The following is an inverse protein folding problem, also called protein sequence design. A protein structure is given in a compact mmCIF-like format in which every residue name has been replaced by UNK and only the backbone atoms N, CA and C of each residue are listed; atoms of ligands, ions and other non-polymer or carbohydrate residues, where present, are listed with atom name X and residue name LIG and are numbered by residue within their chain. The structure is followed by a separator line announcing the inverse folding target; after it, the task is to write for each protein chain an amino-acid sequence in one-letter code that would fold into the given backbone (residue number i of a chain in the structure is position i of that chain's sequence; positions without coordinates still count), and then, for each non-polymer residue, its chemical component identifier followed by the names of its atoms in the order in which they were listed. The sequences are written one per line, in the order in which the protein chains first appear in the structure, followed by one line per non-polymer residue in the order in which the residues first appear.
data_IF_495319672095
#
_entry.id   IF_495319672095
#
_cell.length_a   1.000
_cell.length_b   1.000
_cell.length_c   1.000
_cell.angle_alpha   90.00
_cell.angle_beta   90.00
_cell.angle_gamma   90.00
#
_symmetry.space_group_name_H-M   'P 1'
#
loop_
_entity.id
_entity.type
_entity.pdbx_description
1 polymer ?
#
# COMPACT_ATOMS: atom_id res chain seq x y z
N UNK A 1 6.21 14.73 12.84
CA UNK A 1 5.15 13.97 12.36
C UNK A 1 4.85 14.92 10.90
N UNK A 2 5.64 16.50 10.67
CA UNK A 2 4.78 16.72 9.28
C UNK A 2 5.27 16.50 8.36
N UNK A 3 6.49 15.66 8.08
CA UNK A 3 6.71 14.99 6.98
C UNK A 3 6.59 13.61 7.01
N UNK A 4 6.63 13.12 7.50
CA UNK A 4 5.87 11.35 7.55
C UNK A 4 4.18 11.99 7.10
N UNK A 5 3.85 12.74 7.02
CA UNK A 5 2.09 12.98 7.10
C UNK A 5 2.46 13.04 5.48
N UNK A 6 3.30 14.40 5.37
CA UNK A 6 3.38 15.19 3.58
C UNK A 6 3.89 14.18 3.00
N UNK A 7 4.78 12.70 3.08
CA UNK A 7 5.44 11.80 2.25
C UNK A 7 3.95 10.55 1.76
N UNK A 8 3.31 10.50 3.03
CA UNK A 8 2.17 9.51 2.63
C UNK A 8 1.12 10.26 2.16
N UNK A 9 0.70 11.58 1.73
CA UNK A 9 0.04 12.52 0.66
C UNK A 9 0.70 12.56 -0.79
N UNK A 10 1.83 12.37 -0.81
CA UNK A 10 2.63 12.72 -1.70
C UNK A 10 2.35 11.33 -2.35
N UNK A 11 3.03 10.20 -1.98
CA UNK A 11 2.65 8.77 -2.07
C UNK A 11 1.43 8.50 -2.48
N UNK A 12 0.48 8.59 -1.95
CA UNK A 12 -1.31 9.31 -2.72
C UNK A 12 -1.22 9.42 -4.24
N UNK A 13 -0.85 10.69 -3.97
CA UNK A 13 -1.14 11.82 -5.13
C UNK A 13 -0.59 10.85 -6.12
N UNK A 14 0.71 10.72 -6.18
CA UNK A 14 1.66 9.60 -7.22
C UNK A 14 0.67 8.68 -8.04
N UNK A 15 0.13 8.26 -7.07
CA UNK A 15 -0.66 6.60 -7.40
C UNK A 15 -2.04 7.61 -8.21
N UNK A 16 -2.83 8.75 -7.58
CA UNK A 16 -3.93 8.60 -8.16
C UNK A 16 -3.75 9.54 -9.63
N UNK A 17 -2.80 10.12 -9.43
CA UNK A 17 -2.32 10.94 -10.80
C UNK A 17 -1.87 9.52 -12.41
N UNK A 18 -1.57 8.58 -11.29
CA UNK A 18 -1.03 7.77 -12.42
C UNK A 18 -2.48 7.14 -12.76
N UNK A 19 -3.51 6.54 -11.83
CA UNK A 19 -4.33 6.24 -12.32
C UNK A 19 -5.78 6.96 -12.77
N UNK A 20 -5.70 8.53 -12.65
CA UNK A 20 -6.10 9.90 -13.22
C UNK A 20 -5.83 9.23 -14.92
N UNK A 21 -4.36 9.67 -15.14
CA UNK A 21 -3.97 10.09 -16.23
C UNK A 21 -4.30 8.62 -17.35
N UNK A 22 -4.44 7.26 -16.89
CA UNK A 22 -4.63 5.90 -17.32
C UNK A 22 -6.14 5.76 -17.40
N UNK A 23 -7.31 6.48 -16.37
CA UNK A 23 -8.85 6.20 -16.42
C UNK A 23 -9.09 7.21 -17.57
N UNK A 24 -8.45 8.30 -17.83
CA UNK A 24 -8.67 8.88 -19.06
C UNK A 24 -8.67 8.42 -20.10
N UNK A 25 -7.51 7.73 -20.77
CA UNK A 25 -7.05 6.99 -21.80
C UNK A 25 -7.94 5.52 -22.25
N UNK A 26 -8.72 5.51 -20.86
CA UNK A 26 -9.30 3.92 -20.95
C UNK A 26 -10.89 3.98 -20.97
N UNK A 27 -11.58 5.45 -20.81
CA UNK A 27 -12.74 5.72 -21.06
C UNK A 27 -13.59 6.38 -19.76
N UNK A 28 -12.81 6.79 -18.79
CA UNK A 28 -13.66 7.63 -18.07
C UNK A 28 -12.52 7.88 -16.45
N UNK A 29 -13.01 9.14 -16.25
CA UNK A 29 -11.96 9.55 -14.81
C UNK A 29 -13.32 8.96 -13.55
N UNK A 30 -13.88 7.99 -13.98
CA UNK A 30 -14.86 7.86 -12.59
C UNK A 30 -14.19 6.65 -11.34
N UNK A 31 -14.26 7.43 -10.36
CA UNK A 31 -14.07 6.81 -9.09
C UNK A 31 -12.55 6.50 -9.11
N UNK A 32 -11.91 7.89 -9.37
CA UNK A 32 -10.28 8.10 -9.58
C UNK A 32 -9.69 7.69 -8.21
N UNK A 33 -10.20 8.16 -7.21
CA UNK A 33 -9.84 8.39 -5.67
C UNK A 33 -10.09 6.82 -5.37
N UNK A 34 -11.51 6.44 -5.31
CA UNK A 34 -11.37 4.93 -4.65
C UNK A 34 -10.53 3.73 -5.37
N UNK A 35 -10.42 4.04 -6.42
CA UNK A 35 -9.17 3.13 -7.02
C UNK A 35 -7.87 3.48 -6.51
N UNK A 36 -7.21 4.82 -6.28
CA UNK A 36 -6.35 4.66 -5.45
C UNK A 36 -5.94 4.65 -4.57
N UNK A 37 -7.16 4.81 -3.44
CA UNK A 37 -7.69 4.58 -1.94
C UNK A 37 -7.29 2.97 -2.22
N UNK A 38 -7.71 2.19 -2.57
CA UNK A 38 -7.62 1.34 -3.18
C UNK A 38 -6.35 0.19 -3.02
N UNK A 39 -5.34 0.79 -4.11
CA UNK A 39 -4.61 0.58 -4.61
C UNK A 39 -3.34 0.73 -3.68
N UNK A 40 -3.58 2.05 -2.79
CA UNK A 40 -2.60 2.34 -1.18
C UNK A 40 -2.89 0.95 -0.01
N UNK A 41 -4.08 0.76 -0.21
CA UNK A 41 -4.88 -0.61 1.02
C UNK A 41 -4.26 -1.78 0.75
N UNK A 42 -4.02 -2.22 -0.48
CA UNK A 42 -3.43 -3.21 -1.34
C UNK A 42 -1.99 -3.17 -0.81
N UNK A 43 -1.18 -2.03 -1.02
CA UNK A 43 -0.21 -2.23 -0.80
C UNK A 43 0.11 -2.23 0.34
N UNK A 44 -0.60 -1.49 1.45
CA UNK A 44 -0.55 -1.66 2.76
C UNK A 44 -0.99 -3.04 3.56
N UNK A 45 -1.79 -4.16 2.87
CA UNK A 45 -1.65 -5.22 2.80
C UNK A 45 -0.80 -6.43 3.02
N UNK A 46 -0.29 -5.80 1.47
CA UNK A 46 1.08 -6.70 1.15
C UNK A 46 2.31 -6.64 1.53
N UNK A 47 2.23 -5.50 2.46
CA UNK A 47 3.64 -5.23 3.29
C UNK A 47 3.52 -5.84 4.80
N UNK A 48 1.91 -5.52 5.09
CA UNK A 48 1.57 -6.44 6.33
C UNK A 48 1.46 -8.06 6.45
N UNK A 49 1.07 -8.74 5.54
CA UNK A 49 1.78 -10.17 5.04
C UNK A 49 2.91 -10.42 4.67
N UNK A 50 3.47 -9.56 4.18
CA UNK A 50 5.10 -10.13 4.10
C UNK A 50 5.52 -10.23 5.61
N UNK A 51 5.51 -9.25 6.59
CA UNK A 51 5.84 -9.21 7.90
C UNK A 51 5.63 -10.74 8.41
N UNK A 52 3.89 -11.07 8.19
CA UNK A 52 3.33 -12.48 8.91
C UNK A 52 4.28 -13.66 8.44
N UNK A 53 4.26 -13.48 7.53
CA UNK A 53 5.49 -14.60 6.41
C UNK A 53 6.52 -14.05 7.01
N UNK A 54 7.41 -13.64 7.60
CA UNK A 54 8.82 -13.44 8.06
C UNK A 54 8.51 -13.89 9.27
N UNK A 55 7.66 -13.42 10.15
CA UNK A 55 7.05 -13.79 11.70
C UNK A 55 6.97 -15.38 11.50
N UNK A 56 6.78 -16.13 10.50
CA UNK A 56 6.40 -16.93 10.60
C UNK A 56 7.30 -18.15 10.56
N UNK A 57 7.84 -17.48 9.26
CA UNK A 57 9.59 -18.56 8.91
C UNK A 57 10.40 -18.02 10.33
N UNK A 58 10.52 -17.02 10.44
CA UNK A 58 11.34 -17.44 12.21
C UNK A 58 11.26 -17.60 13.46
N UNK A 59 9.52 -17.65 13.63
CA UNK A 59 9.43 -18.20 14.88
C UNK A 59 8.84 -19.80 14.53
N UNK A 60 9.26 -20.22 13.55
CA UNK A 60 8.55 -21.81 12.79
C UNK A 60 6.96 -22.16 13.29
N UNK A 61 6.33 -21.52 13.65
CA UNK A 61 4.62 -21.33 14.22
C UNK A 61 4.20 -21.51 13.24
N UNK A 62 3.16 -22.72 12.95
CA UNK A 62 2.27 -23.13 12.12
C UNK A 62 1.11 -22.41 11.93
N UNK A 63 1.26 -21.31 11.91
CA UNK A 63 -0.21 -20.34 12.01
C UNK A 63 -0.86 -20.68 11.22
N UNK A 64 -2.51 -21.41 10.97
CA UNK A 64 -3.68 -21.49 10.13
C UNK A 64 -3.93 -20.28 9.95
N UNK A 65 -3.51 -19.73 8.73
CA UNK A 65 -4.44 -17.99 8.40
C UNK A 65 -6.05 -19.08 7.36
N UNK A 66 -6.85 -19.03 8.64
CA UNK A 66 -7.91 -19.01 8.09
C UNK A 66 -8.85 -17.52 7.69
N UNK A 67 -9.62 -17.55 6.73
CA UNK A 67 -10.27 -16.21 6.34
C UNK A 67 -11.07 -15.88 7.69
N UNK A 68 -11.73 -17.23 8.54
CA UNK A 68 -12.50 -17.11 9.81
C UNK A 68 -11.92 -16.12 11.36
N UNK A 69 -10.42 -16.42 10.90
CA UNK A 69 -9.53 -16.26 12.04
C UNK A 69 -9.52 -14.50 12.38
N UNK A 70 -9.56 -14.43 13.60
CA UNK A 70 -9.22 -12.57 13.81
C UNK A 70 -8.35 -11.68 13.65
N UNK A 71 -6.92 -12.80 13.20
CA UNK A 71 -5.63 -12.26 12.76
C UNK A 71 -5.49 -11.62 11.55
N UNK A 72 -6.57 -12.34 10.66
CA UNK A 72 -6.68 -11.14 9.68
C UNK A 72 -7.54 -10.01 9.46
N UNK A 73 -8.90 -10.16 9.94
CA UNK A 73 -9.97 -8.87 10.15
C UNK A 73 -8.78 -7.82 10.87
N UNK A 74 -8.71 -7.98 11.67
CA UNK A 74 -8.25 -7.07 12.95
C UNK A 74 -7.45 -6.14 11.77
N UNK A 75 -5.75 -6.87 11.52
CA UNK A 75 -5.07 -5.72 10.83
C UNK A 75 -5.86 -5.30 9.77
N UNK A 76 -6.65 -5.73 8.78
CA UNK A 76 -7.21 -5.45 7.77
C UNK A 76 -8.23 -4.26 8.39
N UNK A 77 -8.88 -3.97 8.85
CA UNK A 77 -9.73 -2.89 10.06
C UNK A 77 -8.87 -1.62 10.08
N UNK A 78 -7.98 -1.94 11.37
CA UNK A 78 -6.97 -0.96 11.23
C UNK A 78 -5.86 -0.18 9.69
N UNK A 79 -5.67 -1.03 9.37
CA UNK A 79 -5.78 -0.56 7.83
C UNK A 79 -6.43 0.37 7.03
N UNK A 80 -7.79 -0.07 7.18
CA UNK A 80 -9.24 0.53 6.81
C UNK A 80 -9.27 2.03 7.41
N UNK A 81 -9.47 2.12 8.89
CA UNK A 81 -9.64 2.99 9.50
C UNK A 81 -8.29 4.09 9.53
N UNK A 82 -7.03 3.43 9.31
CA UNK A 82 -6.14 4.69 9.16
C UNK A 82 -6.07 5.20 8.37
N UNK A 83 -6.41 4.87 6.87
CA UNK A 83 -6.38 5.05 5.50
C UNK A 83 -7.90 6.00 5.30
N UNK A 84 -8.99 5.48 5.78
CA UNK A 84 -9.99 6.87 6.27
C UNK A 84 -9.90 7.99 6.99
N UNK A 85 -9.07 7.64 8.11
CA UNK A 85 -8.65 8.95 9.30
C UNK A 85 -7.88 10.11 7.92
N UNK A 86 -6.72 9.37 7.37
CA UNK A 86 -5.59 9.78 6.94
C UNK A 86 -6.51 10.74 5.38
N UNK A 87 -7.37 10.22 4.42
CA UNK A 87 -7.18 10.22 3.35
C UNK A 87 -8.33 10.54 3.17
N UNK A 88 -9.67 10.24 3.24
CA UNK A 88 -11.22 10.51 3.46
C UNK A 88 -11.52 11.48 4.34
N UNK A 89 -11.21 11.54 5.35
CA UNK A 89 -11.44 12.35 6.47
C UNK A 89 -11.08 13.78 6.44
N UNK A 90 -12.56 14.74 6.14
CA UNK A 90 -12.35 16.09 5.51
C UNK A 90 -11.75 16.61 4.55
N UNK A 91 -11.46 15.34 3.62
CA UNK A 91 -10.75 15.66 2.29
C UNK A 91 -9.61 16.83 2.45
N UNK A 92 -8.69 16.31 3.07
CA UNK A 92 -7.51 16.98 3.38
C UNK A 92 -6.70 16.22 2.24
N UNK A 93 -6.82 15.53 1.76
CA UNK A 93 -6.00 14.89 0.32
C UNK A 93 -5.60 16.14 -0.86
N UNK A 94 -7.47 16.39 -1.22
CA UNK A 94 -7.52 17.64 -2.14
C UNK A 94 -6.46 18.82 -1.87
N UNK A 95 -6.65 19.06 -0.96
CA UNK A 95 -5.61 20.29 -0.43
C UNK A 95 -4.19 20.26 -0.97
N UNK A 96 -3.58 19.04 -0.66
CA UNK A 96 -2.40 18.41 -0.80
C UNK A 96 -2.22 17.76 -2.39
N UNK A 97 -3.47 17.59 -2.61
CA UNK A 97 -3.23 17.51 -4.71
C UNK A 97 -2.83 18.67 -4.81
N UNK A 98 -3.53 19.95 -5.07
CA UNK A 98 -3.34 21.24 -4.90
C UNK A 98 -1.67 21.54 -5.15
N UNK A 99 -1.05 21.54 -3.90
CA UNK A 99 0.30 21.43 -3.53
C UNK A 99 1.16 20.72 -4.19
N UNK A 100 0.83 19.54 -4.45
CA UNK A 100 1.92 18.74 -5.25
C UNK A 100 1.74 18.67 -6.92
N UNK A 101 0.45 19.21 -7.16
CA UNK A 101 0.40 19.80 -8.68
C UNK A 101 1.29 20.86 -9.46
N UNK A 102 1.51 21.79 -8.16
CA UNK A 102 2.54 23.43 -7.99
C UNK A 102 4.05 22.58 -8.28
N UNK A 103 4.29 21.68 -7.88
CA UNK A 103 5.97 21.31 -7.59
C UNK A 103 6.74 21.17 -9.23
N UNK A 104 7.72 21.87 -9.12
CA UNK A 104 8.60 21.83 -10.44
C UNK A 104 8.89 20.27 -11.26
N UNK A 105 8.49 20.38 -12.33
CA UNK A 105 8.84 19.12 -13.16
C UNK A 105 10.11 18.38 -12.88
N UNK A 106 11.19 18.96 -12.37
CA UNK A 106 12.66 17.85 -11.47
C UNK A 106 11.98 17.45 -10.85
N UNK A 107 11.19 18.19 -9.30
CA UNK A 107 10.80 17.61 -7.88
C UNK A 107 9.75 15.94 -8.66
N UNK A 108 8.58 16.37 -9.57
CA UNK A 108 7.73 15.58 -9.14
C UNK A 108 8.25 14.82 -10.35
N UNK A 109 9.35 14.46 -11.47
CA UNK A 109 9.90 13.57 -11.92
C UNK A 109 10.63 12.54 -10.71
N UNK A 110 11.72 13.21 -9.89
CA UNK A 110 12.01 12.21 -9.09
C UNK A 110 11.34 11.86 -7.84
N UNK A 111 10.43 12.23 -7.63
CA UNK A 111 9.10 11.63 -6.52
C UNK A 111 8.46 11.20 -7.23
N UNK A 112 8.59 10.84 -8.39
CA UNK A 112 7.85 9.93 -9.37
C UNK A 112 8.19 8.47 -9.08
N UNK A 113 9.88 8.95 -9.51
CA UNK A 113 10.52 7.64 -9.82
C UNK A 113 10.87 6.87 -7.87
N UNK A 114 11.22 7.41 -7.16
CA UNK A 114 10.89 7.04 -5.88
C UNK A 114 9.66 6.17 -5.47
N UNK A 115 8.26 7.17 -5.41
CA UNK A 115 7.12 6.13 -5.70
C UNK A 115 7.06 4.98 -6.15
N UNK A 116 7.77 5.07 -7.42
CA UNK A 116 7.51 3.81 -8.42
C UNK A 116 8.69 3.03 -8.03
N UNK A 117 10.30 3.31 -7.59
CA UNK A 117 10.71 2.37 -7.09
C UNK A 117 10.47 1.80 -5.60
N UNK A 118 9.56 2.57 -4.70
CA UNK A 118 8.79 2.13 -3.54
C UNK A 118 7.82 0.96 -3.92
N UNK A 119 7.24 1.14 -4.49
CA UNK A 119 5.88 0.38 -5.13
C UNK A 119 5.93 -0.96 -5.52
N UNK A 120 7.45 -1.11 -6.61
CA UNK A 120 8.23 -2.48 -6.82
C UNK A 120 9.02 -2.99 -5.87
N UNK A 121 9.61 -2.48 -4.73
CA UNK A 121 9.94 -3.19 -3.39
C UNK A 121 8.63 -3.44 -2.70
N UNK A 122 7.72 -3.07 -2.36
CA UNK A 122 6.68 -3.81 -1.88
C UNK A 122 6.22 -4.86 -2.58
N UNK A 123 6.20 -4.44 -3.89
CA UNK A 123 5.56 -6.15 -4.79
C UNK A 123 6.56 -7.46 -5.03
N UNK A 124 7.69 -6.76 -5.09
CA UNK A 124 8.68 -8.16 -5.16
C UNK A 124 9.30 -8.79 -3.54
N UNK A 125 8.94 -7.72 -2.70
CA UNK A 125 9.10 -8.25 -0.91
C UNK A 125 8.03 -9.18 -0.62
N UNK A 126 7.21 -8.80 -1.31
CA UNK A 126 5.84 -9.71 -0.94
C UNK A 126 5.87 -10.71 -1.98
N UNK A 127 6.01 -10.89 -3.16
CA UNK A 127 6.30 -12.31 -3.75
C UNK A 127 7.42 -13.40 -3.32
N UNK A 128 8.34 -12.19 -2.54
CA UNK A 128 9.77 -12.86 -2.21
C UNK A 128 9.26 -13.63 -0.70
N UNK A 129 8.38 -13.27 0.36
CA UNK A 129 7.53 -13.55 1.34
C UNK A 129 7.20 -14.85 0.91
N UNK A 130 6.45 -15.24 -0.02
CA UNK A 130 6.01 -16.56 0.03
C UNK A 130 7.03 -17.33 -1.04
N UNK A 131 7.98 -17.08 -1.39
CA UNK A 131 8.98 -17.90 -1.59
C UNK A 131 9.50 -18.75 -0.80
N UNK A 132 9.89 -17.82 0.51
CA UNK A 132 10.73 -18.29 1.40
C UNK A 132 9.42 -19.44 2.04
N UNK A 133 8.04 -18.24 2.38
CA UNK A 133 7.36 -19.56 3.47
C UNK A 133 7.47 -21.18 2.23
N UNK A 134 7.19 -21.08 0.88
CA UNK A 134 6.98 -22.57 0.30
C UNK A 134 8.45 -23.24 0.71
N UNK A 135 10.01 -22.92 0.82
CA UNK A 135 11.42 -23.31 0.75
C UNK A 135 11.01 -24.46 2.27
N UNK A 136 9.91 -23.20 3.65
CA UNK A 136 10.24 -24.20 5.04
C UNK A 136 8.98 -25.55 4.84
N UNK A 137 9.99 -26.61 5.21
CA UNK A 137 9.48 -27.85 5.41
C UNK A 137 8.43 -28.11 7.01
N UNK A 138 7.50 -27.26 6.19
CA UNK A 138 6.46 -27.02 8.03
C UNK A 138 6.14 -28.42 8.44
N UNK A 139 6.41 -29.26 7.64
CA UNK A 139 5.69 -30.86 8.50
C UNK A 139 6.83 -30.76 9.64
N UNK A 140 7.91 -30.38 10.03
CA UNK A 140 9.14 -30.48 11.56
C UNK A 140 8.23 -29.36 12.09
N UNK A 141 7.03 -29.05 11.85
CA UNK A 141 6.62 -27.77 13.31
C UNK A 141 5.22 -28.37 13.07
N UNK A 142 4.48 -29.18 12.90
CA UNK A 142 3.17 -29.39 13.21
C UNK A 142 2.97 -30.24 14.04
#
# INVERSE_FOLDING_TARGET
MKFIKKSYYYFFYRIYRSIEYTSELSGGKFLTFHKASLVVLALEAWVFFSFMAYYRIFTKTSIQLSFSMPIIYVPAIIIYVFNYFTLDYKDNWKQFNVEFANYSKRKNRIGGWIVFGIILLIISNFIFSFYLISQVDWSQYR
#
